data_IF_795497499493
#
_entry.id   IF_795497499493
#
_cell.length_a   1.000
_cell.length_b   1.000
_cell.length_c   1.000
_cell.angle_alpha   90.00
_cell.angle_beta   90.00
_cell.angle_gamma   90.00
#
_symmetry.space_group_name_H-M   'P 1'
#
loop_
_entity.id
_entity.type
_entity.pdbx_description
1 polymer ?
#
# COMPACT_ATOMS: atom_id res chain seq x y z
N UNK A 1 19.79 -82.54 26.51
CA UNK A 1 19.05 -82.74 26.54
C UNK A 1 17.65 -81.79 26.03
N UNK A 2 17.05 -82.14 25.28
CA UNK A 2 15.70 -82.40 24.79
C UNK A 2 14.66 -81.39 25.37
N UNK A 3 13.60 -80.90 24.25
CA UNK A 3 13.11 -81.68 23.17
C UNK A 3 12.06 -80.67 22.80
N UNK A 4 12.57 -80.19 21.38
CA UNK A 4 10.99 -80.31 20.55
C UNK A 4 10.01 -79.29 20.48
N UNK A 5 8.88 -78.99 20.12
CA UNK A 5 8.49 -79.15 18.45
C UNK A 5 8.29 -77.88 18.14
N UNK A 6 7.53 -77.38 16.76
CA UNK A 6 7.63 -77.21 15.74
C UNK A 6 5.46 -76.84 16.07
N UNK A 7 4.89 -75.69 15.21
CA UNK A 7 5.34 -74.85 13.84
C UNK A 7 3.90 -74.52 13.34
N UNK A 8 3.92 -73.82 12.63
CA UNK A 8 2.73 -73.43 11.53
C UNK A 8 1.41 -71.56 11.67
N UNK A 9 2.19 -70.95 10.57
CA UNK A 9 1.51 -69.91 9.83
C UNK A 9 -0.04 -70.09 9.66
N UNK A 10 -0.54 -68.64 9.80
CA UNK A 10 -1.98 -68.58 8.98
C UNK A 10 -2.59 -67.04 9.40
N UNK A 11 -3.39 -66.18 7.92
CA UNK A 11 -3.42 -64.99 7.95
C UNK A 11 -3.96 -64.02 8.36
N UNK A 12 -3.88 -62.69 8.52
CA UNK A 12 -5.37 -61.90 9.16
C UNK A 12 -6.29 -61.95 8.65
N UNK A 13 -7.61 -61.47 8.63
CA UNK A 13 -8.51 -61.45 8.25
C UNK A 13 -9.03 -59.56 8.28
N UNK A 14 -9.49 -59.29 7.14
CA UNK A 14 -10.28 -58.46 6.89
C UNK A 14 -11.25 -57.66 6.89
N UNK A 15 -10.96 -56.20 7.04
CA UNK A 15 -11.90 -55.18 7.34
C UNK A 15 -13.49 -55.26 7.78
N UNK A 16 -13.08 -53.71 8.74
CA UNK A 16 -14.38 -53.09 9.10
C UNK A 16 -14.16 -51.77 9.28
N UNK A 17 -14.68 -50.11 8.99
CA UNK A 17 -14.48 -49.21 9.87
C UNK A 17 -16.12 -49.45 10.54
N UNK A 18 -16.02 -48.44 11.67
CA UNK A 18 -16.55 -46.74 11.41
C UNK A 18 -16.56 -45.94 11.93
N UNK A 19 -16.52 -44.85 11.36
CA UNK A 19 -16.26 -43.02 12.02
C UNK A 19 -17.90 -42.95 12.64
N UNK A 20 -17.25 -42.21 13.53
CA UNK A 20 -18.67 -41.30 14.57
C UNK A 20 -18.60 -40.08 14.02
N UNK A 21 -19.46 -39.50 13.85
CA UNK A 21 -19.69 -37.62 13.37
C UNK A 21 -20.95 -37.58 14.42
N UNK A 22 -20.46 -36.42 15.05
CA UNK A 22 -21.39 -35.27 16.01
C UNK A 22 -22.22 -34.35 15.29
N UNK A 23 -23.23 -34.56 15.51
CA UNK A 23 -24.38 -33.46 14.55
C UNK A 23 -24.30 -32.49 15.85
N UNK A 24 -24.96 -31.19 15.04
CA UNK A 24 -25.45 -30.02 15.34
C UNK A 24 -26.95 -29.36 14.72
N UNK A 25 -28.22 -29.02 15.69
CA UNK A 25 -28.55 -29.44 14.48
C UNK A 25 -29.17 -27.78 13.99
N UNK A 26 -29.71 -27.93 12.88
CA UNK A 26 -30.06 -26.86 11.47
C UNK A 26 -31.51 -26.05 12.19
N UNK A 27 -31.60 -25.03 12.43
CA UNK A 27 -33.00 -24.16 12.08
C UNK A 27 -33.26 -23.87 10.76
N UNK A 28 -34.60 -24.38 10.44
CA UNK A 28 -34.51 -24.21 8.82
C UNK A 28 -36.31 -23.01 9.27
N UNK A 29 -35.27 -21.93 8.55
CA UNK A 29 -36.82 -21.07 8.01
C UNK A 29 -36.72 -20.98 6.32
N UNK A 30 -38.17 -21.26 6.29
CA UNK A 30 -38.67 -21.71 4.99
C UNK A 30 -39.16 -20.55 4.38
N UNK A 31 -38.79 -19.81 2.72
CA UNK A 31 -39.27 -19.12 2.16
C UNK A 31 -40.42 -19.66 1.00
N UNK A 32 -41.58 -19.71 0.84
CA UNK A 32 -42.63 -20.27 0.26
C UNK A 32 -42.50 -19.22 -1.05
N UNK A 33 -42.35 -19.55 -1.88
CA UNK A 33 -42.02 -19.14 -3.41
C UNK A 33 -40.94 -19.48 -4.39
N UNK A 34 -40.39 -20.98 -5.16
CA UNK A 34 -39.90 -21.55 -6.14
C UNK A 34 -40.48 -22.77 -5.83
N UNK A 35 -41.21 -23.68 -6.81
CA UNK A 35 -40.72 -25.16 -6.65
C UNK A 35 -39.83 -25.59 -7.94
N UNK A 36 -38.42 -25.99 -7.21
CA UNK A 36 -37.19 -25.91 -8.14
C UNK A 36 -36.54 -27.14 -7.75
N UNK A 37 -36.18 -27.88 -8.07
CA UNK A 37 -35.34 -29.27 -7.47
C UNK A 37 -34.12 -29.03 -7.18
N UNK A 38 -33.42 -29.41 -5.70
CA UNK A 38 -32.07 -28.71 -5.29
C UNK A 38 -31.11 -29.53 -6.12
N UNK A 39 -30.76 -29.35 -7.11
CA UNK A 39 -28.43 -29.54 -7.58
C UNK A 39 -28.63 -30.07 -6.51
N UNK A 40 -27.95 -31.51 -6.49
CA UNK A 40 -27.15 -31.95 -5.17
C UNK A 40 -25.39 -31.05 -5.92
N UNK A 41 -24.48 -30.68 -4.66
CA UNK A 41 -23.61 -29.91 -5.03
C UNK A 41 -22.50 -31.40 -5.05
N UNK A 42 -22.15 -31.69 -5.66
CA UNK A 42 -20.66 -32.50 -6.04
C UNK A 42 -19.86 -32.00 -5.12
N UNK A 43 -18.72 -32.63 -4.00
CA UNK A 43 -17.57 -32.01 -3.97
C UNK A 43 -16.07 -32.23 -4.86
N UNK A 44 -15.58 -30.91 -5.05
CA UNK A 44 -14.41 -30.95 -6.12
C UNK A 44 -13.52 -31.82 -5.58
N UNK A 45 -13.04 -32.45 -6.70
CA UNK A 45 -11.81 -33.58 -6.15
C UNK A 45 -10.39 -33.16 -5.30
N UNK A 46 -10.04 -33.51 -4.57
CA UNK A 46 -8.52 -32.98 -3.95
C UNK A 46 -7.64 -32.39 -4.69
N UNK A 47 -7.08 -31.50 -4.86
CA UNK A 47 -6.02 -31.26 -5.55
C UNK A 47 -4.88 -31.82 -4.96
N UNK A 48 -3.39 -32.23 -6.21
CA UNK A 48 -2.32 -32.28 -5.73
C UNK A 48 -1.38 -31.22 -5.37
N UNK A 49 -0.66 -31.49 -4.69
CA UNK A 49 0.58 -30.72 -4.15
C UNK A 49 1.18 -29.86 -5.18
N UNK A 50 0.64 -30.31 -5.98
CA UNK A 50 2.47 -29.85 -7.07
C UNK A 50 1.39 -28.79 -7.93
N UNK A 51 0.74 -27.91 -7.87
CA UNK A 51 0.61 -27.09 -8.35
C UNK A 51 1.08 -25.37 -7.67
N UNK A 52 1.97 -24.85 -8.71
CA UNK A 52 2.48 -23.44 -8.04
C UNK A 52 1.33 -22.53 -7.27
N UNK A 53 1.05 -21.52 -7.05
CA UNK A 53 0.42 -20.59 -6.51
C UNK A 53 -0.23 -19.46 -7.55
N UNK A 54 -1.28 -18.84 -7.90
CA UNK A 54 -1.64 -18.40 -9.38
C UNK A 54 -0.46 -17.35 -9.30
N UNK A 55 -0.31 -17.51 -10.64
CA UNK A 55 0.60 -16.12 -11.34
C UNK A 55 -0.33 -15.02 -11.37
N UNK A 56 -0.03 -13.56 -10.90
CA UNK A 56 -0.14 -12.50 -10.55
C UNK A 56 -0.66 -11.99 -12.92
N UNK A 57 -2.22 -11.99 -12.86
CA UNK A 57 -2.66 -11.87 -14.43
C UNK A 57 -2.83 -9.90 -13.97
N UNK A 58 -2.71 -8.90 -14.74
CA UNK A 58 -3.24 -7.69 -14.69
C UNK A 58 -4.54 -7.50 -15.15
N UNK A 59 -5.51 -6.40 -15.13
CA UNK A 59 -6.45 -6.04 -15.71
C UNK A 59 -6.35 -5.48 -16.57
N UNK A 60 -7.03 -6.34 -17.89
CA UNK A 60 -6.68 -5.97 -19.28
C UNK A 60 -8.06 -5.28 -19.96
N UNK A 61 -8.20 -3.84 -18.71
CA UNK A 61 -9.23 -3.09 -19.69
C UNK A 61 -8.69 -2.67 -21.16
N UNK A 62 -9.00 -2.18 -22.35
CA UNK A 62 -8.53 -1.36 -23.26
C UNK A 62 -8.82 -0.40 -23.03
N UNK A 63 -7.62 0.13 -23.75
CA UNK A 63 -7.48 1.89 -23.76
C UNK A 63 -8.52 2.31 -25.00
N UNK A 64 -10.12 2.88 -24.16
CA UNK A 64 -10.67 2.69 -25.06
C UNK A 64 -11.18 4.28 -25.46
N UNK A 65 -10.99 5.30 -24.35
CA UNK A 65 -10.29 6.45 -24.09
C UNK A 65 -9.55 7.57 -22.99
N UNK A 66 -8.32 8.07 -23.70
CA UNK A 66 -7.55 8.74 -23.17
C UNK A 66 -8.02 9.71 -21.80
N UNK A 67 -7.89 9.82 -20.60
CA UNK A 67 -8.22 11.23 -20.26
C UNK A 67 -8.19 12.59 -20.45
N UNK A 68 -9.13 13.51 -20.33
CA UNK A 68 -9.31 14.58 -21.08
C UNK A 68 -8.49 15.33 -20.01
N UNK A 69 -7.83 15.75 -18.72
CA UNK A 69 -7.51 16.00 -17.39
C UNK A 69 -5.91 16.68 -18.12
N UNK A 70 -5.27 16.14 -19.33
CA UNK A 70 -3.72 16.48 -19.52
C UNK A 70 -3.55 18.21 -19.80
N UNK A 71 -4.64 18.65 -19.83
CA UNK A 71 -3.87 20.18 -20.18
C UNK A 71 -3.93 20.59 -18.67
N UNK A 72 -4.36 20.65 -18.23
CA UNK A 72 -4.95 21.34 -16.58
C UNK A 72 -3.64 20.58 -16.00
N UNK A 73 -3.13 19.73 -15.86
CA UNK A 73 -2.33 19.23 -14.74
C UNK A 73 -0.71 19.49 -15.47
N UNK A 74 -0.54 20.22 -16.84
CA UNK A 74 0.78 20.45 -17.40
C UNK A 74 0.91 22.21 -16.80
N UNK A 75 0.07 23.13 -17.12
CA UNK A 75 -0.22 24.36 -16.21
C UNK A 75 -0.28 24.72 -14.51
N UNK A 76 -0.24 23.41 -13.95
CA UNK A 76 -0.29 23.55 -12.74
C UNK A 76 1.39 23.54 -12.13
N UNK A 77 1.40 24.50 -10.71
CA UNK A 77 2.50 24.61 -10.25
C UNK A 77 2.45 23.59 -9.71
N UNK A 78 4.67 23.29 -10.09
CA UNK A 78 4.99 22.11 -9.33
C UNK A 78 4.81 22.35 -7.75
N UNK A 79 4.30 21.12 -7.05
CA UNK A 79 4.35 21.41 -5.34
C UNK A 79 6.09 21.45 -5.14
N UNK A 80 6.45 22.79 -4.56
CA UNK A 80 8.00 22.67 -3.91
C UNK A 80 8.15 21.98 -2.66
N UNK A 81 9.44 22.00 -2.41
CA UNK A 81 10.08 21.70 -0.79
C UNK A 81 9.64 22.52 -0.13
N UNK A 82 8.80 22.71 1.50
CA UNK A 82 8.29 22.93 2.26
C UNK A 82 9.01 22.40 3.58
N UNK A 83 9.19 22.81 4.69
CA UNK A 83 9.39 22.17 5.72
C UNK A 83 8.31 21.85 6.21
N UNK A 84 8.25 20.78 7.30
CA UNK A 84 7.41 20.38 8.35
C UNK A 84 6.99 21.53 9.51
N UNK A 85 5.96 22.05 9.90
CA UNK A 85 5.50 22.70 10.70
C UNK A 85 5.28 21.81 11.93
N UNK A 86 6.23 21.59 13.03
CA UNK A 86 6.37 20.94 14.56
C UNK A 86 4.80 21.32 14.84
N UNK A 87 4.76 20.52 15.36
CA UNK A 87 3.12 20.10 16.68
C UNK A 87 3.82 20.79 17.85
N UNK A 88 3.33 22.14 18.49
CA UNK A 88 4.00 22.67 19.85
C UNK A 88 2.96 22.22 20.72
N UNK A 89 3.69 21.83 22.51
CA UNK A 89 2.39 21.62 23.35
C UNK A 89 2.15 22.94 23.95
N UNK A 90 0.76 22.18 24.37
CA UNK A 90 0.26 21.05 25.09
C UNK A 90 -0.17 20.76 23.85
N UNK A 91 -0.38 19.51 23.16
CA UNK A 91 -0.61 18.80 22.39
C UNK A 91 -2.04 18.09 22.61
N UNK A 92 -2.88 18.68 21.29
CA UNK A 92 -4.53 17.85 21.31
C UNK A 92 -4.95 16.92 20.12
N UNK A 93 -4.08 15.69 20.77
CA UNK A 93 -4.12 14.44 19.83
C UNK A 93 -5.76 14.58 19.39
N UNK A 94 -6.31 14.40 18.08
CA UNK A 94 -7.72 13.92 18.19
C UNK A 94 -7.52 12.64 17.10
N UNK A 95 -8.70 11.80 16.98
CA UNK A 95 -8.71 10.46 15.79
C UNK A 95 -9.19 11.01 14.57
N UNK A 96 -8.41 10.95 13.82
CA UNK A 96 -8.69 11.34 12.68
C UNK A 96 -10.28 10.69 11.87
N UNK A 97 -11.18 11.73 11.25
CA UNK A 97 -12.27 11.27 10.72
C UNK A 97 -12.18 11.26 9.50
N UNK A 98 -13.04 11.14 8.72
CA UNK A 98 -13.56 11.42 7.36
C UNK A 98 -14.29 12.94 7.29
N UNK A 99 -13.52 14.05 6.44
CA UNK A 99 -13.54 14.87 5.86
C UNK A 99 -13.53 16.01 4.53
N UNK A 100 -13.06 15.15 3.82
CA UNK A 100 -13.12 14.94 2.22
C UNK A 100 -14.43 14.28 1.61
N UNK A 101 -15.08 14.35 1.33
CA UNK A 101 -16.48 14.23 0.26
C UNK A 101 -17.10 14.17 -1.34
N UNK A 102 -16.10 15.82 -1.21
CA UNK A 102 -16.60 16.17 -2.35
C UNK A 102 -15.66 16.86 -3.14
N UNK A 103 -15.01 17.23 -4.50
CA UNK A 103 -14.20 18.50 -4.98
C UNK A 103 -13.75 19.26 -4.39
N UNK A 104 -15.05 19.72 -3.86
CA UNK A 104 -14.55 20.95 -3.05
C UNK A 104 -13.78 21.22 -1.82
N UNK A 105 -14.06 19.92 -1.21
CA UNK A 105 -12.93 19.74 0.40
C UNK A 105 -12.05 19.18 -0.29
N UNK A 106 -11.58 19.11 -1.83
CA UNK A 106 -10.00 18.62 -2.24
C UNK A 106 -9.47 19.90 -2.82
N UNK A 107 -9.84 20.99 -3.17
CA UNK A 107 -9.80 22.29 -3.38
C UNK A 107 -9.32 22.71 -2.35
N UNK A 108 -10.11 22.95 -1.11
CA UNK A 108 -9.91 23.81 0.03
C UNK A 108 -8.69 23.08 1.08
N UNK A 109 -8.53 21.77 0.82
CA UNK A 109 -7.38 20.75 1.24
C UNK A 109 -6.19 21.43 0.69
N UNK A 110 -6.30 21.85 -0.95
CA UNK A 110 -5.02 21.69 -1.19
C UNK A 110 -4.54 23.28 -1.20
N UNK A 111 -5.51 23.84 -0.39
CA UNK A 111 -5.06 25.54 -0.44
C UNK A 111 -5.23 25.64 1.18
N UNK A 112 -5.24 24.60 2.10
CA UNK A 112 -5.05 25.33 3.55
C UNK A 112 -3.47 24.49 3.69
N UNK A 113 -3.12 25.16 4.88
CA UNK A 113 -1.92 24.64 5.77
C UNK A 113 -1.44 23.39 5.28
N UNK A 114 -2.34 22.60 6.09
CA UNK A 114 -1.50 21.39 6.05
C UNK A 114 -1.70 20.50 4.94
N UNK A 115 -2.62 20.92 3.87
CA UNK A 115 -2.26 20.24 2.35
C UNK A 115 -1.19 20.94 1.60
N UNK A 116 -0.97 22.43 1.82
CA UNK A 116 0.19 22.75 0.93
C UNK A 116 1.61 22.26 1.80
N UNK A 117 1.52 21.89 3.59
CA UNK A 117 2.68 21.25 4.25
C UNK A 117 2.94 19.87 3.84
N UNK A 118 2.22 19.22 3.82
CA UNK A 118 1.74 17.56 3.29
C UNK A 118 2.30 17.82 1.74
N UNK A 119 1.88 18.33 0.72
CA UNK A 119 2.26 18.44 -0.71
C UNK A 119 3.87 18.77 -0.51
N UNK A 120 4.36 19.66 0.24
CA UNK A 120 6.15 20.45 0.46
C UNK A 120 6.41 18.81 1.20
N UNK A 121 6.38 18.20 2.18
CA UNK A 121 6.85 17.28 2.60
C UNK A 121 7.25 16.66 1.52
N UNK A 122 6.09 15.92 0.74
CA UNK A 122 6.63 14.38 -0.57
C UNK A 122 7.74 15.71 -1.20
N UNK A 123 7.54 17.04 -1.98
CA UNK A 123 8.42 17.40 -2.70
C UNK A 123 9.82 17.30 -2.20
N UNK A 124 9.86 17.82 -0.62
CA UNK A 124 11.16 17.50 0.04
C UNK A 124 12.09 16.03 0.25
N UNK A 125 10.89 15.45 0.30
CA UNK A 125 11.49 13.92 0.08
C UNK A 125 11.90 13.71 -1.15
N UNK A 126 11.06 13.77 -2.19
CA UNK A 126 11.87 13.57 -3.72
C UNK A 126 13.54 14.76 -3.93
N UNK A 127 13.47 15.77 -3.40
CA UNK A 127 14.53 16.47 -2.96
C UNK A 127 15.82 15.91 -2.22
N UNK A 128 15.72 15.08 -1.31
CA UNK A 128 16.60 14.79 -0.43
C UNK A 128 16.98 13.63 -1.20
N UNK A 129 16.70 12.68 -2.13
CA UNK A 129 17.09 11.67 -2.70
C UNK A 129 17.91 12.04 -4.38
N UNK A 130 17.63 13.81 -4.68
CA UNK A 130 18.49 14.17 -6.10
C UNK A 130 19.73 13.05 -6.04
N UNK A 131 20.05 12.54 -7.12
CA UNK A 131 20.94 11.85 -7.92
C UNK A 131 21.75 10.76 -6.83
N UNK A 132 20.82 9.93 -5.45
CA UNK A 132 21.32 9.48 -4.76
C UNK A 132 20.72 7.82 -4.99
N UNK A 133 21.49 6.85 -5.19
CA UNK A 133 21.14 5.66 -5.41
C UNK A 133 20.82 4.70 -3.97
N UNK A 134 20.19 3.96 -3.95
CA UNK A 134 19.56 3.07 -3.05
C UNK A 134 20.37 2.59 -1.88
N UNK A 135 21.72 2.10 -2.96
CA UNK A 135 22.83 1.93 -2.22
C UNK A 135 23.56 2.88 -1.45
N UNK A 136 23.49 4.02 -1.95
CA UNK A 136 24.52 5.27 -1.40
C UNK A 136 24.14 5.57 0.19
N UNK A 137 25.35 5.56 1.16
CA UNK A 137 25.73 6.02 2.19
C UNK A 137 24.13 6.86 3.16
N UNK A 138 23.85 6.93 4.27
CA UNK A 138 23.07 7.42 4.38
C UNK A 138 23.00 7.82 6.17
N UNK A 139 23.07 8.79 6.62
CA UNK A 139 23.62 9.11 8.34
C UNK A 139 23.55 8.46 9.02
N UNK A 140 24.52 7.87 10.25
CA UNK A 140 24.27 6.73 10.75
C UNK A 140 24.61 7.60 11.84
N UNK A 141 24.69 6.83 13.07
CA UNK A 141 23.45 6.38 13.59
C UNK A 141 22.25 6.47 13.08
N UNK A 142 21.41 5.45 12.60
CA UNK A 142 19.94 5.82 12.11
C UNK A 142 19.06 6.14 13.86
N UNK A 143 18.12 7.09 13.59
CA UNK A 143 17.23 7.50 15.30
C UNK A 143 16.79 6.12 15.29
N UNK A 144 16.19 6.79 16.88
CA UNK A 144 15.45 5.21 17.08
C UNK A 144 14.24 5.23 16.41
N UNK A 145 13.76 6.18 15.91
CA UNK A 145 12.33 6.51 15.09
C UNK A 145 12.36 5.69 13.92
N UNK A 146 13.81 6.00 13.06
CA UNK A 146 13.79 5.01 11.78
C UNK A 146 14.25 3.72 11.75
N UNK A 147 14.74 3.73 13.12
CA UNK A 147 15.29 1.98 13.47
C UNK A 147 13.75 1.11 13.88
N UNK A 148 13.57 2.04 13.93
CA UNK A 148 11.73 1.51 15.25
C UNK A 148 10.61 1.10 13.76
N UNK A 149 10.59 1.92 12.70
CA UNK A 149 9.98 2.33 11.39
C UNK A 149 10.45 0.57 10.60
N UNK A 150 11.40 0.43 10.61
CA UNK A 150 12.25 -0.74 9.82
C UNK A 150 11.89 -2.24 10.54
N UNK A 151 12.41 -2.18 12.21
CA UNK A 151 11.92 -3.06 12.84
C UNK A 151 10.00 -3.78 13.00
N UNK A 152 9.55 -2.63 12.71
CA UNK A 152 8.13 -2.76 12.13
C UNK A 152 7.67 -3.74 10.97
N UNK A 153 7.87 -2.89 9.95
CA UNK A 153 8.16 -3.41 8.65
C UNK A 153 8.76 -4.71 8.43
N UNK A 154 9.77 -5.27 8.89
CA UNK A 154 10.54 -6.56 9.02
C UNK A 154 9.54 -7.13 9.79
N UNK A 155 8.96 -7.05 10.56
CA UNK A 155 7.85 -7.34 11.74
C UNK A 155 6.37 -8.00 10.96
N UNK A 156 6.05 -7.07 10.05
CA UNK A 156 5.17 -7.23 9.24
C UNK A 156 5.16 -7.78 7.94
N UNK A 157 6.49 -7.97 7.77
CA UNK A 157 7.57 -8.72 6.33
C UNK A 157 7.08 -10.41 7.08
N UNK A 158 7.44 -10.85 8.10
CA UNK A 158 7.62 -11.96 8.87
C UNK A 158 5.89 -12.49 8.56
N UNK A 159 5.07 -11.78 8.84
CA UNK A 159 3.74 -12.25 9.47
C UNK A 159 3.00 -12.86 8.24
N UNK A 160 3.55 -12.37 7.13
CA UNK A 160 3.74 -12.99 5.31
C UNK A 160 4.05 -14.49 5.80
N UNK A 161 5.01 -14.68 6.05
CA UNK A 161 5.68 -16.38 6.16
C UNK A 161 4.60 -17.24 7.12
N UNK A 162 4.62 -16.09 8.16
CA UNK A 162 3.61 -17.18 9.17
C UNK A 162 2.37 -17.47 9.07
N UNK A 163 1.81 -16.54 7.77
CA UNK A 163 0.07 -16.58 7.02
C UNK A 163 0.27 -16.51 5.98
N UNK A 164 0.61 -18.04 5.34
CA UNK A 164 0.57 -18.65 3.98
C UNK A 164 -0.76 -18.42 3.55
N UNK A 165 -0.58 -18.33 2.25
CA UNK A 165 -2.12 -18.25 1.42
C UNK A 165 -2.75 -19.48 1.76
N UNK A 166 -4.01 -19.13 1.57
CA UNK A 166 -5.11 -20.10 1.39
C UNK A 166 -5.14 -21.10 0.32
N UNK A 167 -5.26 -22.40 0.34
CA UNK A 167 -5.99 -22.91 -1.38
C UNK A 167 -6.83 -22.33 -1.73
N UNK A 168 -7.42 -21.73 -2.64
CA UNK A 168 -8.06 -20.78 -3.07
C UNK A 168 -8.35 -20.76 -4.46
N UNK A 169 -10.29 -21.08 -4.92
CA UNK A 169 -10.22 -21.25 -6.55
C UNK A 169 -10.43 -20.06 -6.93
N UNK A 170 -10.63 -19.07 -6.17
CA UNK A 170 -10.47 -17.21 -7.15
C UNK A 170 -8.94 -16.86 -7.38
N UNK A 171 -9.47 -15.84 -8.80
CA UNK A 171 -7.93 -15.57 -9.13
C UNK A 171 -7.57 -14.48 -9.03
N UNK A 172 -8.36 -13.87 -7.69
CA UNK A 172 -7.88 -12.28 -6.74
C UNK A 172 -8.16 -12.91 -5.52
N UNK A 173 -7.81 -12.14 -4.50
CA UNK A 173 -8.12 -11.43 -3.23
C UNK A 173 -7.98 -12.55 -2.49
N UNK A 174 -6.80 -13.38 -2.15
CA UNK A 174 -6.47 -15.30 -0.95
C UNK A 174 -7.26 -13.70 0.18
N UNK A 175 -7.97 -14.92 0.69
CA UNK A 175 -8.65 -14.84 1.83
C UNK A 175 -7.53 -14.27 3.07
N UNK A 176 -6.54 -15.23 3.24
CA UNK A 176 -5.22 -15.17 3.96
C UNK A 176 -4.79 -14.16 4.47
N UNK A 177 -5.13 -12.81 3.58
CA UNK A 177 -4.72 -11.16 3.61
C UNK A 177 -5.46 -10.67 4.95
N UNK A 178 -6.98 -11.63 5.08
CA UNK A 178 -7.67 -10.97 6.12
C UNK A 178 -7.10 -11.35 7.33
N UNK A 179 -6.86 -12.51 7.61
CA UNK A 179 -5.95 -12.72 8.58
C UNK A 179 -4.61 -11.89 8.65
N UNK A 180 -3.78 -11.80 8.37
CA UNK A 180 -2.93 -10.94 8.36
C UNK A 180 -3.29 -9.14 8.73
N UNK A 181 -4.57 -9.07 8.22
CA UNK A 181 -4.67 -7.79 8.39
C UNK A 181 -5.71 -7.43 9.59
N UNK A 182 -6.33 -8.67 10.21
CA UNK A 182 -6.76 -8.51 11.72
C UNK A 182 -5.62 -8.82 12.83
N UNK A 183 -4.56 -9.53 12.32
CA UNK A 183 -2.99 -9.09 13.40
C UNK A 183 -2.27 -7.85 13.15
N UNK A 184 -2.09 -7.30 12.11
CA UNK A 184 -2.18 -5.76 12.19
C UNK A 184 -3.04 -4.66 13.18
N UNK A 185 -4.30 -5.18 13.04
CA UNK A 185 -5.32 -4.16 13.85
C UNK A 185 -5.03 -4.44 14.95
N UNK A 186 -4.74 -5.84 15.43
CA UNK A 186 -5.12 -5.71 17.13
C UNK A 186 -3.56 -5.68 17.75
N UNK A 187 -2.10 -5.95 16.85
CA UNK A 187 -0.93 -5.30 17.28
C UNK A 187 -0.78 -4.16 17.25
N UNK A 188 -1.31 -3.36 16.28
CA UNK A 188 -1.09 -1.93 15.54
C UNK A 188 -0.93 -0.69 16.59
N UNK A 189 -1.59 -0.88 18.11
CA UNK A 189 -1.40 0.27 18.40
C UNK A 189 -0.21 0.17 19.55
N UNK A 190 0.14 -1.10 19.93
CA UNK A 190 1.78 -1.46 20.33
C UNK A 190 2.86 -1.22 19.12
N UNK A 191 2.46 -1.42 18.20
CA UNK A 191 3.29 -1.16 17.28
C UNK A 191 3.53 0.51 16.96
N UNK A 192 2.54 1.25 16.92
CA UNK A 192 2.81 2.77 16.48
C UNK A 192 3.48 3.13 17.89
N UNK A 193 2.60 2.74 19.02
CA UNK A 193 2.98 3.61 20.22
C UNK A 193 4.63 3.02 20.95
N UNK A 194 5.04 2.10 20.08
CA UNK A 194 6.86 1.74 20.46
C UNK A 194 7.32 2.38 19.43
N UNK A 195 7.17 3.26 18.55
CA UNK A 195 7.71 4.29 17.54
C UNK A 195 7.74 5.99 18.69
N UNK A 196 7.36 6.20 19.51
CA UNK A 196 6.81 7.56 20.27
C UNK A 196 7.69 7.12 21.57
N UNK A 197 8.68 8.76 22.18
CA UNK A 197 9.22 8.42 23.21
C UNK A 197 8.57 7.80 24.69
N UNK A 198 9.30 7.17 25.41
CA UNK A 198 8.27 6.86 26.33
C UNK A 198 7.52 8.06 27.42
N UNK A 199 6.69 8.80 27.27
CA UNK A 199 6.34 10.14 27.65
C UNK A 199 4.81 9.93 28.01
N UNK A 200 4.25 10.62 28.95
CA UNK A 200 2.80 10.12 28.89
C UNK A 200 1.82 11.18 27.93
N UNK A 201 3.00 12.25 27.42
CA UNK A 201 2.46 13.11 26.61
C UNK A 201 2.11 13.29 25.17
N UNK A 202 3.35 11.79 24.61
CA UNK A 202 3.07 11.62 23.34
C UNK A 202 2.32 10.01 23.33
N UNK A 203 1.76 9.92 24.79
CA UNK A 203 1.04 8.52 24.45
C UNK A 203 -0.42 8.60 23.70
N UNK A 204 -1.02 9.77 23.73
CA UNK A 204 -2.18 10.14 23.27
C UNK A 204 -1.96 9.76 21.04
N UNK A 205 -0.83 10.50 20.92
CA UNK A 205 -0.39 10.41 19.14
C UNK A 205 -0.45 8.81 19.11
N UNK A 206 -0.38 7.88 19.58
CA UNK A 206 -0.66 6.57 19.10
C UNK A 206 -1.91 6.70 18.91
N UNK A 207 -2.90 7.02 19.47
CA UNK A 207 -4.75 7.11 18.70
C UNK A 207 -4.41 7.87 17.42
N UNK A 208 -4.36 9.10 17.24
CA UNK A 208 -4.22 9.73 16.38
C UNK A 208 -2.96 9.13 14.93
N UNK A 209 -2.35 8.59 15.46
CA UNK A 209 -1.34 8.10 14.26
C UNK A 209 -2.21 6.41 13.69
N UNK A 210 -2.78 5.60 14.03
CA UNK A 210 -3.49 4.19 14.63
C UNK A 210 -3.92 4.52 13.17
N UNK A 211 -5.15 5.01 12.80
CA UNK A 211 -5.47 5.14 11.73
C UNK A 211 -4.75 5.33 10.28
N UNK A 212 -3.85 6.04 10.05
CA UNK A 212 -3.50 6.72 9.07
C UNK A 212 -2.50 5.03 9.17
N UNK A 213 -1.47 4.61 10.18
CA UNK A 213 -0.99 3.16 10.15
C UNK A 213 -1.73 1.91 9.52
N UNK A 214 -3.14 1.95 9.67
CA UNK A 214 -3.85 1.05 9.46
C UNK A 214 -4.30 0.83 8.12
N UNK A 215 -4.51 1.89 7.57
CA UNK A 215 -4.66 1.98 6.15
C UNK A 215 -3.47 2.26 5.14
N UNK A 216 -2.61 1.81 5.80
CA UNK A 216 -1.05 2.02 4.74
C UNK A 216 -1.18 0.72 3.92
N UNK A 217 -1.81 -0.35 4.22
CA UNK A 217 -1.65 -1.30 3.59
C UNK A 217 -2.39 -2.25 3.21
N UNK A 218 -3.35 -1.39 2.60
CA UNK A 218 -4.47 -2.04 1.85
C UNK A 218 -6.00 -2.26 2.51
N UNK A 219 -6.56 -2.80 2.16
CA UNK A 219 -8.26 -3.20 2.80
C UNK A 219 -8.43 -4.43 2.65
N UNK A 220 -8.95 -4.88 3.50
CA UNK A 220 -9.33 -6.55 4.53
C UNK A 220 -10.49 -6.66 4.07
N UNK A 221 -11.30 -6.10 3.80
CA UNK A 221 -12.81 -6.31 3.16
C UNK A 221 -12.65 -6.44 1.65
N UNK A 222 -12.23 -5.60 0.86
CA UNK A 222 -11.64 -5.70 -0.94
C UNK A 222 -10.71 -6.35 -1.28
N UNK A 223 -9.58 -6.78 -0.29
CA UNK A 223 -8.48 -7.53 -0.65
C UNK A 223 -7.63 -6.77 -1.57
N UNK A 224 -7.72 -5.17 -1.60
CA UNK A 224 -7.05 -4.73 -2.35
C UNK A 224 -6.05 -3.43 -1.79
N UNK A 225 -5.18 -3.02 -2.68
CA UNK A 225 -3.89 -1.92 -2.73
C UNK A 225 -3.49 -1.01 -3.59
N UNK A 226 -3.61 -0.05 -3.42
CA UNK A 226 -3.38 1.82 -4.18
C UNK A 226 -2.59 2.25 -3.48
N UNK A 227 -2.56 3.33 -4.79
CA UNK A 227 -1.83 4.58 -4.16
C UNK A 227 -2.55 5.74 -2.87
N UNK A 228 -3.52 5.61 -2.66
CA UNK A 228 -4.79 5.87 -1.63
C UNK A 228 -4.34 5.55 -0.08
N UNK A 229 -3.40 4.16 0.06
CA UNK A 229 -2.92 3.27 0.64
C UNK A 229 -1.54 3.78 0.66
N UNK A 230 -0.76 3.89 -0.10
CA UNK A 230 0.48 4.44 -0.26
C UNK A 230 0.42 5.79 0.43
N UNK A 231 -0.59 6.74 0.35
CA UNK A 231 -0.76 7.96 0.56
C UNK A 231 -0.75 8.03 2.48
N UNK A 232 -1.62 7.10 2.74
CA UNK A 232 -1.57 7.07 4.09
C UNK A 232 -0.01 6.44 5.00
N UNK A 233 0.89 5.50 4.11
CA UNK A 233 1.30 5.78 4.54
C UNK A 233 2.97 7.15 4.43
N UNK A 234 2.56 7.68 3.44
CA UNK A 234 3.34 8.81 3.79
C UNK A 234 2.72 10.12 4.64
N UNK A 235 1.47 9.80 4.66
CA UNK A 235 1.02 10.96 6.14
C UNK A 235 1.24 10.47 7.03
N UNK A 236 1.34 9.16 7.85
CA UNK A 236 1.90 8.38 8.54
C UNK A 236 3.23 8.83 9.29
N UNK A 237 3.95 8.75 8.08
CA UNK A 237 5.24 9.43 7.91
C UNK A 237 5.67 11.09 8.41
N UNK A 238 4.61 11.88 7.54
CA UNK A 238 4.22 12.94 7.98
C UNK A 238 4.03 13.33 9.44
N UNK A 239 3.33 12.71 9.73
CA UNK A 239 2.96 12.88 11.37
C UNK A 239 4.22 12.80 12.62
N UNK A 240 4.79 11.72 11.84
CA UNK A 240 6.24 11.54 12.81
C UNK A 240 6.89 12.78 13.09
N UNK A 241 7.37 12.96 11.32
CA UNK A 241 7.90 14.60 11.32
C UNK A 241 7.41 15.92 11.69
N UNK A 242 6.07 15.85 11.99
CA UNK A 242 5.08 17.40 13.04
C UNK A 242 5.78 17.02 14.25
N UNK A 243 5.76 15.66 14.83
CA UNK A 243 6.54 15.19 16.30
C UNK A 243 7.83 15.40 16.29
N UNK A 244 8.31 16.11 15.54
CA UNK A 244 9.99 16.30 15.25
C UNK A 244 10.41 14.95 15.52
N UNK A 245 10.02 13.96 15.66
CA UNK A 245 10.29 12.47 15.43
C UNK A 245 11.43 11.99 14.42
N UNK A 246 11.36 12.52 13.32
CA UNK A 246 12.04 12.58 12.03
C UNK A 246 12.44 13.95 11.17
N UNK A 247 13.81 13.71 11.42
CA UNK A 247 14.02 15.62 10.86
C UNK A 247 14.50 15.50 9.19
N UNK A 248 14.44 16.91 8.60
CA UNK A 248 14.68 16.58 7.52
C UNK A 248 16.17 16.09 7.23
N UNK A 249 17.48 16.10 7.88
CA UNK A 249 18.31 15.43 7.69
C UNK A 249 18.80 14.20 7.61
N UNK A 250 17.43 13.40 7.79
CA UNK A 250 16.97 12.21 7.96
C UNK A 250 16.00 11.96 6.91
N UNK A 251 15.51 12.55 5.82
CA UNK A 251 14.57 12.45 4.56
C UNK A 251 15.09 11.46 4.02
N UNK A 252 17.14 11.59 3.49
CA UNK A 252 17.33 10.71 2.74
C UNK A 252 17.01 9.21 2.89
N UNK A 253 17.84 8.82 4.43
CA UNK A 253 17.67 7.59 5.02
C UNK A 253 15.72 7.29 5.08
N UNK A 254 15.15 8.14 5.12
CA UNK A 254 13.37 7.75 4.96
C UNK A 254 12.67 7.29 3.65
N UNK A 255 13.32 7.74 2.72
CA UNK A 255 13.25 6.82 1.75
C UNK A 255 13.75 5.99 0.90
N UNK A 256 15.31 6.41 1.28
CA UNK A 256 16.06 5.06 0.75
C UNK A 256 16.04 3.72 1.31
N UNK A 257 15.83 3.97 2.43
CA UNK A 257 15.91 3.10 3.63
C UNK A 257 14.22 2.07 4.04
N UNK A 258 13.30 3.33 4.42
CA UNK A 258 12.10 2.95 5.23
C UNK A 258 11.49 2.95 3.63
N UNK A 259 11.16 3.59 2.92
CA UNK A 259 10.24 3.65 2.09
C UNK A 259 10.64 2.53 0.96
N UNK A 260 12.27 2.41 0.54
CA UNK A 260 12.42 1.13 0.07
C UNK A 260 12.16 -0.05 0.41
N UNK A 261 11.87 -0.27 1.87
CA UNK A 261 11.67 -1.54 2.82
C UNK A 261 9.94 -1.89 2.59
N UNK A 262 9.41 -0.40 2.62
CA UNK A 262 8.00 -0.72 2.58
C UNK A 262 7.24 -0.94 1.18
N UNK A 263 7.93 -0.46 0.18
CA UNK A 263 7.76 -1.14 -0.97
C UNK A 263 8.07 -3.21 -1.27
N UNK A 264 9.20 -2.83 -0.70
CA UNK A 264 9.29 -4.62 -0.56
C UNK A 264 8.31 -5.46 -0.07
N UNK A 265 8.44 -4.60 1.32
CA UNK A 265 6.70 -5.43 1.81
C UNK A 265 5.17 -5.71 1.05
N UNK A 266 5.05 -4.60 0.68
CA UNK A 266 3.67 -3.82 -0.13
C UNK A 266 3.83 -5.23 -1.63
N UNK A 267 5.25 -5.38 -2.34
CA UNK A 267 5.21 -6.12 -3.34
C UNK A 267 5.33 -7.58 -2.99
N UNK A 268 5.55 -8.00 -1.70
CA UNK A 268 5.31 -9.07 -1.64
C UNK A 268 3.44 -9.63 -0.37
N UNK A 269 2.96 -8.53 -0.41
CA UNK A 269 1.68 -8.48 -0.16
C UNK A 269 0.70 -9.24 -1.43
N UNK A 270 1.16 -8.25 -2.48
CA UNK A 270 0.57 -8.10 -3.65
C UNK A 270 0.57 -9.31 -4.25
N UNK A 271 2.02 -9.88 -4.19
CA UNK A 271 2.11 -11.32 -4.94
C UNK A 271 1.80 -12.24 -4.03
N UNK A 272 2.08 -12.29 -2.90
CA UNK A 272 1.80 -13.83 -1.59
C UNK A 272 -0.09 -13.96 -1.50
N UNK A 273 -0.89 -12.77 -1.66
CA UNK A 273 -2.58 -12.85 -1.26
C UNK A 273 -2.91 -11.80 -2.13
N UNK A 274 -2.57 -12.19 -3.82
CA UNK A 274 -3.10 -11.50 -4.91
C UNK A 274 -4.15 -10.34 -4.61
N UNK A 275 -3.03 -9.56 -4.22
CA UNK A 275 -4.09 -8.48 -4.35
C UNK A 275 -4.60 -7.36 -5.26
N UNK A 276 -5.97 -6.94 -5.35
CA UNK A 276 -6.52 -5.97 -6.45
C UNK A 276 -6.13 -5.02 -6.19
N UNK A 277 -5.40 -4.26 -7.28
CA UNK A 277 -5.25 -3.04 -7.88
C UNK A 277 -6.76 -2.01 -7.44
N UNK A 278 -6.68 -0.96 -6.07
CA UNK A 278 -7.37 -0.47 -5.88
C UNK A 278 -7.23 1.06 -6.66
N UNK A 279 -8.99 1.50 -7.17
CA UNK A 279 -9.12 2.52 -7.82
C UNK A 279 -7.96 2.74 -8.80
N UNK A 280 -7.87 1.64 -9.52
CA UNK A 280 -6.97 1.71 -10.86
C UNK A 280 -7.87 2.85 -11.98
N UNK A 281 -7.10 3.47 -12.87
CA UNK A 281 -7.73 4.04 -13.89
C UNK A 281 -7.57 3.22 -14.83
N UNK A 282 -7.67 1.64 -14.74
CA UNK A 282 -7.58 0.95 -15.70
C UNK A 282 -6.06 0.88 -16.28
N UNK A 283 -5.71 1.08 -17.57
CA UNK A 283 -4.29 1.51 -18.48
C UNK A 283 -4.07 2.91 -18.55
N UNK A 284 -4.77 3.47 -17.92
CA UNK A 284 -4.42 5.25 -18.17
C UNK A 284 -3.84 5.17 -16.58
N UNK A 285 -3.56 4.58 -15.48
CA UNK A 285 -3.02 4.78 -14.87
C UNK A 285 -1.37 4.46 -14.94
N UNK A 286 -0.56 5.66 -13.82
CA UNK A 286 0.95 5.42 -13.59
C UNK A 286 1.58 3.74 -13.63
N UNK A 287 0.56 3.48 -12.73
CA UNK A 287 0.44 2.02 -12.32
C UNK A 287 -0.26 1.20 -11.66
N UNK A 288 -0.11 0.11 -11.35
CA UNK A 288 -1.31 -0.51 -10.73
C UNK A 288 -1.52 -0.39 -9.01
N UNK A 289 -0.48 -0.16 -8.36
CA UNK A 289 -0.42 -0.04 -6.93
C UNK A 289 0.21 1.27 -6.50
N UNK A 290 1.10 2.10 -7.24
CA UNK A 290 2.18 2.69 -6.68
C UNK A 290 2.26 3.88 -7.62
N UNK A 291 2.86 5.43 -6.73
CA UNK A 291 2.88 6.31 -7.52
C UNK A 291 4.38 7.50 -6.60
N UNK A 292 4.51 7.03 -5.64
CA UNK A 292 5.21 7.88 -4.89
C UNK A 292 6.56 7.54 -5.57
N UNK A 293 6.75 6.15 -5.46
CA UNK A 293 8.46 5.33 -6.10
C UNK A 293 8.37 6.07 -7.22
N UNK A 294 7.91 6.45 -7.95
CA UNK A 294 8.51 7.14 -9.43
C UNK A 294 8.60 8.66 -9.19
N UNK A 295 7.98 9.18 -8.04
CA UNK A 295 8.35 10.56 -7.97
C UNK A 295 9.98 10.51 -7.33
N UNK A 296 10.01 9.87 -5.97
CA UNK A 296 11.29 9.42 -5.73
C UNK A 296 12.03 8.84 -6.59
N UNK A 297 12.31 8.33 -7.04
CA UNK A 297 12.97 7.69 -8.35
C UNK A 297 12.99 8.49 -9.25
N UNK A 298 12.18 9.39 -9.95
CA UNK A 298 12.77 10.13 -11.14
C UNK A 298 14.09 11.34 -10.27
N UNK A 299 13.30 11.57 -9.41
CA UNK A 299 14.62 12.69 -8.50
C UNK A 299 15.77 11.66 -8.48
N UNK A 300 16.07 10.78 -7.49
CA UNK A 300 17.44 9.37 -8.06
C UNK A 300 18.14 9.39 -9.37
N UNK A 301 17.27 9.73 -10.63
CA UNK A 301 17.94 10.14 -11.74
C UNK A 301 18.31 11.31 -12.87
N UNK A 302 17.86 12.48 -12.01
CA UNK A 302 18.13 13.47 -12.20
C UNK A 302 19.48 13.82 -12.32
N UNK A 303 19.80 14.29 -13.36
CA UNK A 303 21.10 14.87 -14.04
C UNK A 303 21.66 13.49 -14.40
N UNK A 304 21.37 12.46 -14.08
CA UNK A 304 22.53 11.06 -14.56
C UNK A 304 22.32 10.95 -16.39
N UNK A 305 24.18 10.77 -15.78
CA UNK A 305 24.93 11.00 -16.67
C UNK A 305 24.19 10.36 -17.94
N UNK A 306 24.28 9.21 -18.23
CA UNK A 306 23.86 8.41 -18.89
C UNK A 306 22.03 8.07 -19.36
N UNK A 307 21.80 6.93 -18.07
CA UNK A 307 20.62 6.58 -18.07
C UNK A 307 19.51 8.01 -18.49
N UNK A 308 18.24 7.91 -19.46
CA UNK A 308 17.58 8.90 -19.55
C UNK A 308 16.11 8.30 -19.42
N UNK A 309 15.21 9.04 -19.20
CA UNK A 309 13.89 8.44 -19.34
C UNK A 309 13.29 7.64 -20.39
N UNK A 310 14.25 7.35 -21.83
CA UNK A 310 14.15 5.96 -22.63
C UNK A 310 14.74 5.15 -21.93
N UNK A 311 15.41 5.24 -21.39
CA UNK A 311 16.32 3.84 -20.87
C UNK A 311 15.59 3.11 -20.17
N UNK A 312 14.70 3.19 -19.68
CA UNK A 312 13.56 2.48 -19.19
C UNK A 312 13.27 0.87 -20.52
N UNK A 313 12.98 1.52 -21.55
CA UNK A 313 12.97 0.85 -22.28
C UNK A 313 14.00 -1.12 -22.60
N UNK A 314 15.15 -0.20 -21.93
CA UNK A 314 16.49 -1.27 -22.20
C UNK A 314 16.49 -2.04 -21.16
N UNK A 315 16.55 -3.81 -21.67
CA UNK A 315 16.83 -4.89 -20.54
C UNK A 315 17.65 -4.66 -19.34
N UNK A 316 18.46 -4.48 -20.29
CA UNK A 316 20.33 -4.63 -19.32
C UNK A 316 20.38 -3.88 -18.06
N UNK A 317 19.86 -2.59 -19.02
CA UNK A 317 19.78 -1.47 -17.71
C UNK A 317 18.74 -1.51 -16.53
N UNK A 318 17.73 -1.92 -17.00
CA UNK A 318 16.55 -3.02 -16.35
C UNK A 318 17.59 -4.16 -15.35
N UNK A 319 18.19 -4.91 -15.62
CA UNK A 319 19.02 -6.05 -14.85
C UNK A 319 19.90 -5.40 -14.04
N UNK A 320 20.93 -4.54 -14.44
CA UNK A 320 21.67 -4.08 -13.85
C UNK A 320 21.42 -3.14 -12.48
N UNK A 321 20.43 -2.29 -13.17
CA UNK A 321 20.29 -1.07 -12.06
C UNK A 321 18.70 -1.00 -11.48
N UNK A 322 18.37 -1.94 -11.79
CA UNK A 322 16.66 -1.72 -10.81
C UNK A 322 16.94 -1.80 -8.99
N UNK A 323 18.18 -2.64 -8.81
CA UNK A 323 18.59 -2.34 -7.44
C UNK A 323 19.25 -1.39 -6.70
N UNK A 324 19.06 -0.37 -7.51
CA UNK A 324 19.89 1.39 -7.41
C UNK A 324 18.74 2.23 -7.63
N UNK A 325 17.81 2.02 -8.10
CA UNK A 325 16.79 3.38 -8.78
C UNK A 325 15.46 2.66 -8.36
N UNK A 326 14.29 3.39 -7.81
CA UNK A 326 13.15 3.03 -6.97
C UNK A 326 12.43 2.71 -8.42
N UNK A 327 12.78 3.96 -9.67
CA UNK A 327 11.91 3.84 -10.65
C UNK A 327 12.14 2.60 -11.91
N UNK A 328 13.21 2.38 -11.84
CA UNK A 328 13.90 1.51 -12.69
C UNK A 328 13.26 0.04 -11.73
N UNK A 329 13.40 -0.30 -10.74
CA UNK A 329 12.76 -0.75 -9.68
C UNK A 329 11.06 -1.44 -10.00
N UNK A 330 10.72 -0.06 -10.24
CA UNK A 330 9.30 -0.09 -10.34
C UNK A 330 8.58 -0.74 -12.04
N UNK A 331 9.56 -0.49 -12.93
CA UNK A 331 9.11 -0.60 -14.34
C UNK A 331 10.10 -1.88 -14.83
N UNK A 332 10.67 -2.52 -13.80
CA UNK A 332 11.07 -4.17 -13.82
C UNK A 332 10.32 -4.64 -13.03
N UNK A 333 9.56 -4.49 -12.18
CA UNK A 333 8.11 -5.19 -11.32
C UNK A 333 7.35 -5.20 -12.85
N UNK A 334 6.61 -4.15 -13.58
CA UNK A 334 6.12 -4.47 -13.95
C UNK A 334 5.62 -5.03 -15.35
N UNK A 335 7.34 -5.41 -15.75
CA UNK A 335 7.47 -5.67 -17.17
C UNK A 335 7.62 -7.44 -16.69
N UNK A 336 8.18 -7.79 -15.54
CA UNK A 336 8.01 -8.95 -14.89
C UNK A 336 6.25 -9.71 -15.01
N UNK A 337 5.46 -8.74 -14.22
CA UNK A 337 3.87 -8.93 -13.95
C UNK A 337 2.96 -8.91 -15.08
N UNK A 338 3.14 -7.83 -15.77
CA UNK A 338 2.42 -7.83 -16.82
C UNK A 338 2.97 -8.38 -18.12
N UNK A 339 2.45 -9.10 -19.30
CA UNK A 339 2.68 -9.87 -20.09
C UNK A 339 2.08 -8.89 -21.41
N UNK A 340 3.29 -8.54 -22.36
CA UNK A 340 2.99 -8.02 -23.77
C UNK A 340 3.68 -6.74 -24.53
N UNK A 341 3.62 -6.19 -24.85
CA UNK A 341 4.36 -4.78 -25.35
C UNK A 341 4.14 -3.91 -23.91
N UNK A 342 4.86 -3.53 -23.54
CA UNK A 342 5.17 -2.40 -22.46
C UNK A 342 4.10 -1.43 -22.93
N UNK A 343 3.81 -0.42 -23.87
CA UNK A 343 3.01 0.33 -24.34
C UNK A 343 1.79 0.10 -24.71
N UNK A 344 1.32 -1.34 -24.41
CA UNK A 344 -0.02 -1.42 -24.65
C UNK A 344 -0.79 -1.61 -23.16
N UNK A 345 0.09 -2.18 -22.31
CA UNK A 345 -0.45 -2.24 -20.79
C UNK A 345 -0.07 -1.25 -20.24
N UNK A 346 1.08 -0.58 -20.46
CA UNK A 346 1.48 0.51 -19.45
C UNK A 346 1.73 1.80 -20.11
N UNK A 347 0.83 2.51 -21.22
CA UNK A 347 0.97 3.56 -22.05
C UNK A 347 1.48 4.68 -21.18
N UNK A 348 0.91 4.76 -19.87
CA UNK A 348 1.25 6.38 -19.46
C UNK A 348 2.92 6.07 -19.13
N UNK A 349 3.26 5.39 -18.22
CA UNK A 349 5.05 4.99 -18.58
C UNK A 349 5.68 4.87 -19.87
N UNK A 350 4.86 4.97 -21.00
CA UNK A 350 5.77 4.68 -22.29
C UNK A 350 5.81 5.98 -22.66
N UNK A 351 4.44 6.59 -22.49
CA UNK A 351 4.82 8.06 -23.37
C UNK A 351 5.48 9.08 -21.91
N UNK A 352 5.46 8.91 -20.80
CA UNK A 352 6.16 9.57 -19.85
C UNK A 352 7.74 9.33 -20.16
N UNK A 353 7.98 8.14 -21.13
CA UNK A 353 9.77 7.75 -21.56
C UNK A 353 9.90 8.78 -22.69
N UNK A 354 8.97 9.00 -23.04
CA UNK A 354 9.29 10.34 -24.02
C UNK A 354 9.95 11.34 -24.21
N UNK A 355 9.39 11.74 -22.93
CA UNK A 355 10.04 12.78 -21.90
C UNK A 355 11.86 13.13 -22.01
N UNK A 356 12.22 14.23 -22.55
CA UNK A 356 13.56 13.99 -22.84
C UNK A 356 14.59 14.35 -21.39
N UNK A 357 14.37 15.14 -20.09
CA UNK A 357 14.99 14.70 -18.89
C UNK A 357 14.33 14.27 -17.42
N UNK A 358 14.98 13.44 -16.87
CA UNK A 358 14.21 13.13 -15.46
C UNK A 358 13.66 14.66 -14.73
N UNK A 359 14.48 15.15 -14.43
CA UNK A 359 14.25 16.51 -13.84
C UNK A 359 12.41 17.04 -14.56
N UNK A 360 12.27 16.62 -15.78
CA UNK A 360 10.42 17.28 -16.25
C UNK A 360 10.40 16.17 -15.88
N UNK A 361 10.26 14.62 -16.16
CA UNK A 361 10.07 14.01 -15.59
C UNK A 361 9.44 13.98 -14.06
N UNK A 362 10.21 14.02 -13.40
CA UNK A 362 10.13 14.55 -11.91
C UNK A 362 9.13 16.00 -11.52
N UNK A 363 9.61 16.97 -12.12
CA UNK A 363 7.81 18.19 -12.19
C UNK A 363 6.98 17.54 -12.49
N UNK A 364 6.99 16.97 -13.76
CA UNK A 364 5.70 16.00 -14.20
C UNK A 364 4.98 15.13 -13.35
N UNK A 365 5.85 14.23 -12.72
CA UNK A 365 5.09 13.17 -11.43
C UNK A 365 4.98 14.44 -10.39
N UNK A 366 5.38 14.87 -9.60
CA UNK A 366 5.03 16.12 -8.54
C UNK A 366 3.54 16.42 -8.74
N UNK A 367 3.44 17.11 -10.03
CA UNK A 367 2.19 18.27 -10.31
C UNK A 367 1.07 16.73 -10.62
N UNK A 368 1.19 15.59 -11.42
CA UNK A 368 0.40 14.35 -11.34
C UNK A 368 0.14 14.01 -9.87
N UNK A 369 0.78 13.57 -8.97
CA UNK A 369 0.26 13.41 -7.57
C UNK A 369 -0.25 14.39 -6.86
N UNK A 370 -0.11 15.44 -7.29
CA UNK A 370 -1.11 17.18 -6.73
C UNK A 370 -2.54 16.55 -7.09
N UNK A 371 -2.84 16.33 -8.68
CA UNK A 371 -3.76 16.36 -9.00
C UNK A 371 -4.97 14.94 -8.98
N UNK A 372 -3.32 13.85 -8.55
CA UNK A 372 -4.51 12.30 -8.07
C UNK A 372 -5.00 12.20 -6.88
N UNK A 373 -4.19 12.90 -6.13
CA UNK A 373 -4.26 13.45 -4.86
C UNK A 373 -5.80 13.68 -4.44
N UNK A 374 -6.19 14.14 -5.34
CA UNK A 374 -8.01 14.24 -5.44
C UNK A 374 -8.67 13.64 -5.43
N UNK A 375 -8.10 12.12 -6.03
CA UNK A 375 -9.14 10.89 -6.27
C UNK A 375 -8.96 10.26 -4.67
N UNK A 376 -7.54 10.24 -4.62
CA UNK A 376 -7.68 9.52 -3.07
C UNK A 376 -7.68 9.21 -2.08
N UNK A 377 -8.18 10.99 -1.66
CA UNK A 377 -8.50 11.74 -0.47
C UNK A 377 -10.03 11.40 -0.50
N UNK A 378 -10.67 11.00 -0.97
CA UNK A 378 -12.13 10.49 -0.74
C UNK A 378 -12.44 9.05 0.04
N UNK A 379 -11.17 8.32 -0.32
CA UNK A 379 -10.92 7.01 0.48
C UNK A 379 -10.00 6.95 1.73
N UNK A 380 -9.62 8.34 2.00
CA UNK A 380 -8.97 8.46 3.54
C UNK A 380 -9.50 9.37 4.26
N UNK A 381 -9.60 8.92 5.38
CA UNK A 381 -10.25 10.10 6.34
C UNK A 381 -9.29 11.09 6.47
N UNK A 382 -9.78 12.07 6.47
CA UNK A 382 -8.74 13.41 5.94
C UNK A 382 -7.48 13.66 6.99
N UNK A 383 -6.37 14.54 6.30
CA UNK A 383 -5.19 14.44 6.97
C UNK A 383 -5.78 15.79 8.24
N UNK A 384 -6.52 15.06 9.35
CA UNK A 384 -6.86 16.34 10.39
C UNK A 384 -5.58 16.31 11.25
N UNK A 385 -4.99 17.25 11.33
CA UNK A 385 -3.72 17.21 12.66
C UNK A 385 -3.57 18.27 13.32
N UNK A 386 -3.40 17.82 14.56
CA UNK A 386 -3.55 18.85 15.97
C UNK A 386 -2.58 20.61 15.86
N UNK A 387 -3.15 21.49 16.07
CA UNK A 387 -3.54 22.62 16.18
C UNK A 387 -4.38 23.30 16.32
N UNK A 388 -5.01 23.81 17.11
CA UNK A 388 -6.64 24.55 16.43
C UNK A 388 -6.80 25.92 15.72
N UNK A 389 -5.37 26.17 15.50
CA UNK A 389 -5.28 27.51 15.03
C UNK A 389 -5.80 27.04 12.84
N UNK A 390 -5.70 26.02 12.80
CA UNK A 390 -5.83 25.49 11.30
C UNK A 390 -7.05 24.30 11.29
N UNK A 391 -8.05 24.40 11.93
CA UNK A 391 -9.13 23.85 12.13
C UNK A 391 -9.68 24.01 10.85
N UNK A 392 -9.92 23.53 10.00
CA UNK A 392 -11.03 23.14 8.54
C UNK A 392 -12.18 24.22 9.19
N UNK A 393 -12.10 25.30 8.71
CA UNK A 393 -13.40 26.13 8.91
C UNK A 393 -14.39 25.52 8.34
N UNK A 394 -15.07 24.89 8.81
CA UNK A 394 -16.47 23.84 8.32
C UNK A 394 -17.22 24.05 9.59
N UNK A 395 -17.60 25.57 9.81
CA UNK A 395 -18.94 26.06 11.09
C UNK A 395 -19.74 24.89 11.06
N UNK A 396 -20.07 23.73 11.94
CA UNK A 396 -21.49 23.00 11.67
C UNK A 396 -22.73 23.76 11.76
N UNK A 397 -22.90 23.90 10.44
CA UNK A 397 -24.63 24.87 10.43
C UNK A 397 -25.38 24.33 11.01
N UNK A 398 -25.33 24.77 12.78
CA UNK A 398 -26.31 24.05 13.12
C UNK A 398 -27.71 24.57 12.32
N UNK A 399 -28.63 24.02 12.04
CA UNK A 399 -30.17 24.56 11.46
C UNK A 399 -30.97 24.90 12.84
N UNK A 400 -30.75 26.46 12.40
CA UNK A 400 -31.90 27.25 13.25
C UNK A 400 -33.58 27.22 12.33
N UNK A 401 -33.89 26.40 12.60
CA UNK A 401 -35.46 26.61 11.92
C UNK A 401 -36.24 27.24 12.69
N UNK A 402 -36.51 28.24 11.87
CA UNK A 402 -37.32 29.52 12.62
C UNK A 402 -38.44 28.80 12.62
N UNK A 403 -38.93 29.47 14.12
CA UNK A 403 -40.41 29.52 14.18
C UNK A 403 -41.10 30.71 13.86
N UNK A 404 -42.56 30.38 13.16
CA UNK A 404 -42.93 31.81 12.39
C UNK A 404 -44.35 30.84 12.06
#
# INVERSE_FOLDING_TARGET
MTDSDHSDAAPPPSSSSPTAIHSFPVICSSCAACDGATASWSSPPPWSESSPPPAYRPIRAPAINAPMATASIVLAPVPLPLPVPPADPPYHFEVPCKRISSPDDIRRFHSSTSGRHFLGFIASLSHSVRGRKISDPVPSPLSATLSGILSLLQTLARWIDEIPPLPHSSRYGNPAYRTWHARLTDEGHGLVLALLPESDEFRPAADELLPYFLDSFGNAYRIDYGTGHETNFAAFLYCLARLELIKEEEYPALVLLVFSTYLDLMRRLQITYSLEPAGSHGVWGLDDYHFLPFIFGSAQLIDHKYMKPKSIHNQDILDNFSNDYMYLACVAFVKKVKKGVFAEHSPMLDDISGVPTWSKVNSGMLKMYKAEVNIYLNLTKAIIWCNQKDSFGIKKIHGNLPGG
#
